data_IF_430322813477
#
_entry.id   IF_430322813477
#
_cell.length_a   1.000
_cell.length_b   1.000
_cell.length_c   1.000
_cell.angle_alpha   90.00
_cell.angle_beta   90.00
_cell.angle_gamma   90.00
#
_symmetry.space_group_name_H-M   'P 1'
#
loop_
_entity.id
_entity.type
_entity.pdbx_description
1 polymer ?
#
# COMPACT_ATOMS: atom_id res chain seq x y z
N UNK A 1 8.38 9.11 -14.04
CA UNK A 1 6.89 8.61 -13.44
C UNK A 1 6.86 8.77 -12.37
N UNK A 2 8.06 8.46 -11.22
CA UNK A 2 7.31 8.58 -10.03
C UNK A 2 7.24 9.74 -9.00
N UNK A 3 7.81 10.53 -9.92
CA UNK A 3 7.79 12.14 -9.42
C UNK A 3 6.32 12.42 -9.93
N UNK A 4 6.07 12.31 -10.95
CA UNK A 4 4.71 13.10 -11.43
C UNK A 4 3.60 12.68 -10.20
N UNK A 5 3.38 11.29 -10.49
CA UNK A 5 2.39 10.85 -9.31
C UNK A 5 2.19 11.34 -7.83
N UNK A 6 3.68 11.45 -7.44
CA UNK A 6 3.76 11.70 -5.98
C UNK A 6 3.19 13.46 -6.08
N UNK A 7 3.92 14.17 -7.16
CA UNK A 7 3.57 15.69 -6.81
C UNK A 7 2.25 15.79 -7.24
N UNK A 8 1.81 15.38 -8.01
CA UNK A 8 0.25 14.92 -8.41
C UNK A 8 -0.85 14.41 -7.43
N UNK A 9 -1.03 13.55 -6.45
CA UNK A 9 -1.87 12.98 -6.07
C UNK A 9 -1.22 12.55 -4.72
N UNK A 10 0.01 12.59 -3.98
CA UNK A 10 0.27 12.52 -2.74
C UNK A 10 0.44 13.69 -2.09
N UNK A 11 0.95 14.08 -2.56
CA UNK A 11 1.83 15.46 -2.01
C UNK A 11 0.46 16.55 -1.61
N UNK A 12 -0.59 16.91 -2.67
CA UNK A 12 -1.43 17.44 -2.15
C UNK A 12 -2.50 16.95 -1.31
N UNK A 13 -3.00 15.63 -1.15
CA UNK A 13 -3.45 15.20 -0.41
C UNK A 13 -2.99 15.01 0.73
N UNK A 14 -1.96 15.11 1.25
CA UNK A 14 -0.95 14.90 2.59
C UNK A 14 -1.02 16.27 3.30
N UNK A 15 -0.96 17.04 2.25
CA UNK A 15 -0.99 18.76 2.57
C UNK A 15 -2.26 18.82 3.05
N UNK A 16 -3.42 18.59 2.35
CA UNK A 16 -4.68 18.78 2.80
C UNK A 16 -5.45 18.01 3.97
N UNK A 17 -4.95 16.73 3.99
CA UNK A 17 -5.66 15.80 5.25
C UNK A 17 -4.76 15.80 6.06
N UNK A 18 -3.36 15.74 6.30
CA UNK A 18 -2.42 15.95 7.35
C UNK A 18 -2.71 14.30 8.23
N UNK A 19 -2.32 13.14 7.31
CA UNK A 19 -3.00 12.31 8.24
C UNK A 19 -1.87 11.64 9.20
N UNK A 20 -2.60 11.04 10.29
CA UNK A 20 -2.17 10.57 11.19
C UNK A 20 -1.44 8.96 11.16
N UNK A 21 -2.19 8.41 10.54
CA UNK A 21 -2.33 6.94 10.02
C UNK A 21 -2.34 7.02 8.50
N UNK A 22 -1.37 6.07 8.27
CA UNK A 22 -0.91 5.69 7.03
C UNK A 22 -0.67 4.59 6.35
N UNK A 23 -1.65 3.75 5.76
CA UNK A 23 -2.05 2.23 5.64
C UNK A 23 -1.19 2.10 4.17
N UNK A 24 -0.38 1.27 3.53
CA UNK A 24 0.11 1.09 2.54
C UNK A 24 -0.06 -0.72 1.97
N UNK A 25 -0.71 -0.69 1.22
CA UNK A 25 -1.16 -2.29 0.36
C UNK A 25 -0.31 -2.22 -0.25
N UNK A 26 1.02 -3.49 -0.33
CA UNK A 26 1.79 -3.42 -1.09
C UNK A 26 2.91 -2.14 -0.68
N UNK A 27 3.85 -2.94 -0.12
CA UNK A 27 5.07 -2.38 0.31
C UNK A 27 6.29 -2.12 -0.90
N UNK A 28 6.54 -3.34 -1.99
CA UNK A 28 7.18 -3.49 -2.38
C UNK A 28 9.07 -3.14 -1.84
N UNK A 29 9.41 -2.11 -2.43
CA UNK A 29 10.77 -1.65 -2.53
C UNK A 29 10.54 -0.27 -1.04
N UNK A 30 9.44 -0.02 -0.98
CA UNK A 30 9.04 0.67 0.55
C UNK A 30 9.54 2.13 0.17
N UNK A 31 9.23 2.27 -1.49
CA UNK A 31 9.26 3.69 -2.04
C UNK A 31 8.51 4.62 -1.70
N UNK A 32 7.08 4.46 -1.43
CA UNK A 32 6.14 5.49 -0.66
C UNK A 32 6.87 5.80 0.27
N UNK A 33 7.25 4.99 1.09
CA UNK A 33 7.35 5.27 2.38
C UNK A 33 8.71 6.45 2.51
N UNK A 34 9.72 6.09 1.50
CA UNK A 34 10.66 6.86 1.36
C UNK A 34 10.43 8.72 0.86
N UNK A 35 9.17 8.68 -0.15
CA UNK A 35 8.75 9.79 -0.74
C UNK A 35 7.81 10.58 0.78
N UNK A 36 6.84 9.83 1.56
CA UNK A 36 6.68 10.41 2.62
C UNK A 36 6.72 11.15 3.46
N UNK A 37 8.21 10.49 4.44
CA UNK A 37 8.46 10.52 5.38
C UNK A 37 9.39 11.80 5.42
N UNK A 38 10.06 12.51 3.99
CA UNK A 38 10.73 13.77 4.34
C UNK A 38 9.54 15.17 3.98
N UNK A 39 8.24 14.36 3.37
CA UNK A 39 7.23 15.54 3.15
C UNK A 39 6.56 15.60 4.54
N UNK A 40 6.29 14.92 5.65
CA UNK A 40 5.37 14.78 6.83
C UNK A 40 5.82 15.72 7.82
N UNK A 41 7.55 15.38 7.70
CA UNK A 41 8.62 16.40 8.88
C UNK A 41 8.44 17.78 8.04
N UNK A 42 8.62 17.94 6.58
CA UNK A 42 8.27 19.54 6.18
C UNK A 42 7.28 20.04 6.68
N UNK A 43 5.82 19.64 6.94
CA UNK A 43 5.00 19.82 7.35
C UNK A 43 4.74 19.95 9.04
N UNK A 44 5.38 19.01 9.61
CA UNK A 44 5.98 19.95 10.78
C UNK A 44 4.97 18.42 11.76
N UNK A 45 4.84 17.62 11.55
CA UNK A 45 4.39 16.42 12.26
C UNK A 45 4.74 14.87 11.93
N UNK A 46 4.29 13.73 12.46
CA UNK A 46 5.23 12.60 12.24
C UNK A 46 3.70 11.97 12.04
N UNK A 47 3.80 10.57 11.40
CA UNK A 47 2.80 9.57 10.94
C UNK A 47 2.93 8.09 11.23
N UNK A 48 2.10 7.18 11.75
CA UNK A 48 2.15 6.05 12.21
C UNK A 48 2.01 5.40 10.52
N UNK A 49 2.88 4.55 10.63
CA UNK A 49 2.71 3.65 9.25
C UNK A 49 2.29 2.37 9.52
N UNK A 50 1.52 1.61 8.35
CA UNK A 50 0.73 0.05 8.63
C UNK A 50 1.15 -0.16 7.02
N UNK A 51 2.12 -1.12 7.14
CA UNK A 51 2.69 -1.87 6.13
C UNK A 51 2.08 -3.17 5.86
N UNK A 52 1.28 -3.38 4.92
CA UNK A 52 1.16 -4.79 4.53
C UNK A 52 1.35 -5.54 3.25
N UNK A 53 2.17 -6.29 2.97
CA UNK A 53 2.94 -6.86 1.92
C UNK A 53 3.05 -8.77 2.38
N UNK A 54 3.32 -9.18 1.18
CA UNK A 54 3.41 -10.48 0.89
C UNK A 54 5.60 -10.73 1.44
N UNK A 55 5.79 -9.99 0.96
CA UNK A 55 7.45 -9.60 1.16
C UNK A 55 7.93 -10.81 0.29
N UNK A 56 8.86 -11.93 0.87
CA UNK A 56 9.12 -12.92 0.23
C UNK A 56 8.86 -13.75 0.59
N UNK A 57 7.35 -14.16 0.55
CA UNK A 57 6.69 -14.91 0.55
C UNK A 57 6.42 -15.98 -1.02
N UNK A 58 7.28 -17.02 -1.31
CA UNK A 58 7.15 -17.89 -2.70
C UNK A 58 6.70 -18.31 -3.13
N UNK A 59 5.49 -18.96 -2.07
CA UNK A 59 3.80 -19.72 -2.43
C UNK A 59 2.77 -18.34 -2.36
N UNK A 60 2.08 -18.30 -3.24
CA UNK A 60 0.90 -17.97 -3.28
C UNK A 60 -0.24 -18.82 -3.75
N UNK A 61 -1.20 -18.22 -2.71
CA UNK A 61 -2.13 -18.94 -2.61
C UNK A 61 -3.29 -19.21 -4.09
N UNK A 62 -3.52 -20.54 -4.00
CA UNK A 62 -4.89 -20.23 -5.42
C UNK A 62 -6.11 -19.71 -5.78
N UNK A 63 -6.29 -19.10 -4.56
CA UNK A 63 -7.10 -17.37 -4.17
C UNK A 63 -6.69 -16.66 -4.91
N UNK A 64 -5.64 -15.86 -5.65
CA UNK A 64 -4.76 -15.27 -5.57
C UNK A 64 -4.94 -15.04 -7.08
N UNK A 65 -5.29 -16.47 -7.78
CA UNK A 65 -5.20 -16.32 -9.41
C UNK A 65 -6.59 -16.34 -9.63
N UNK A 66 -7.83 -16.03 -9.43
CA UNK A 66 -9.06 -15.60 -9.80
C UNK A 66 -8.99 -15.02 -11.30
N UNK A 67 -9.95 -16.26 -11.93
CA UNK A 67 -10.13 -15.14 -13.49
C UNK A 67 -10.67 -13.68 -13.43
N UNK A 68 -10.26 -12.97 -13.96
CA UNK A 68 -10.81 -11.82 -14.19
C UNK A 68 -12.86 -12.13 -14.41
N UNK A 69 -13.44 -11.09 -14.37
CA UNK A 69 -14.81 -11.55 -14.28
C UNK A 69 -15.41 -10.81 -15.26
N UNK A 70 -14.64 -10.01 -16.31
CA UNK A 70 -15.00 -9.09 -17.47
C UNK A 70 -14.20 -9.82 -18.48
N UNK A 71 -13.19 -10.40 -18.35
CA UNK A 71 -12.03 -10.85 -19.17
C UNK A 71 -12.19 -12.37 -19.55
N UNK A 72 -12.17 -12.99 -18.41
CA UNK A 72 -12.12 -14.20 -18.21
C UNK A 72 -10.58 -15.20 -18.16
N UNK A 73 -9.81 -14.04 -18.51
CA UNK A 73 -8.69 -14.33 -17.90
C UNK A 73 -7.62 -14.35 -17.00
N UNK A 74 -6.83 -15.30 -16.57
CA UNK A 74 -6.16 -15.65 -15.36
C UNK A 74 -5.69 -14.43 -15.01
N UNK A 75 -5.97 -13.52 -13.67
CA UNK A 75 -5.00 -12.70 -12.95
C UNK A 75 -3.62 -12.35 -12.65
N UNK A 76 -2.61 -12.24 -13.50
CA UNK A 76 -1.51 -12.30 -12.98
C UNK A 76 -0.92 -11.65 -11.95
N UNK A 77 -0.42 -11.72 -10.12
CA UNK A 77 0.06 -10.63 -9.26
C UNK A 77 1.47 -10.57 -9.45
N UNK A 78 1.49 -9.32 -9.55
CA UNK A 78 2.85 -8.48 -9.36
C UNK A 78 4.26 -9.17 -9.47
N UNK A 79 5.13 -8.19 -9.34
CA UNK A 79 6.73 -8.29 -8.89
C UNK A 79 7.13 -8.89 -7.81
N UNK A 80 7.92 -9.56 -7.57
CA UNK A 80 8.67 -10.06 -6.36
C UNK A 80 8.92 -8.56 -5.58
N UNK A 81 8.46 -8.91 -4.17
CA UNK A 81 8.65 -7.68 -2.78
C UNK A 81 10.44 -7.86 -2.77
N UNK A 82 10.69 -6.66 -1.87
CA UNK A 82 11.43 -6.57 -1.28
C UNK A 82 11.55 -7.29 0.14
N UNK A 83 12.71 -7.75 0.91
CA UNK A 83 12.46 -9.21 1.72
C UNK A 83 12.12 -7.80 3.12
N UNK A 84 11.42 -8.58 4.15
CA UNK A 84 10.49 -7.94 5.51
C UNK A 84 11.59 -7.31 6.02
N UNK A 85 13.19 -7.60 5.85
CA UNK A 85 13.96 -7.43 6.60
C UNK A 85 14.79 -5.71 6.34
N UNK A 86 14.39 -5.93 4.87
CA UNK A 86 15.17 -4.43 4.57
C UNK A 86 14.16 -3.08 4.59
N UNK A 87 12.90 -3.74 4.53
CA UNK A 87 11.64 -2.48 4.92
C UNK A 87 11.86 -2.07 6.04
N UNK A 88 11.72 -3.51 7.03
CA UNK A 88 12.01 -3.09 8.50
C UNK A 88 13.32 -2.34 8.78
N UNK A 89 14.31 -2.98 8.68
CA UNK A 89 15.28 -1.49 8.92
C UNK A 89 15.57 -0.59 8.08
N UNK A 90 14.32 0.20 7.24
CA UNK A 90 14.32 1.34 6.70
C UNK A 90 13.03 2.24 7.91
N UNK A 91 12.04 1.16 8.21
CA UNK A 91 11.49 1.70 9.04
C UNK A 91 11.67 2.31 10.48
N UNK A 92 13.07 1.20 11.23
CA UNK A 92 13.85 1.42 12.32
C UNK A 92 14.58 2.63 12.26
N UNK A 93 15.10 3.11 11.36
CA UNK A 93 16.43 3.82 10.80
C UNK A 93 14.78 5.23 10.69
N UNK A 94 13.89 5.47 10.52
CA UNK A 94 12.66 6.08 10.00
C UNK A 94 12.40 6.89 11.78
N UNK A 95 12.54 5.79 12.45
CA UNK A 95 11.43 5.96 13.79
C UNK A 95 13.11 6.63 14.48
N UNK A 96 14.21 5.80 13.99
CA UNK A 96 15.42 6.30 15.26
C UNK A 96 15.94 8.01 14.46
N UNK A 97 15.06 8.77 13.23
CA UNK A 97 15.39 9.85 13.30
C UNK A 97 13.86 10.69 12.92
N UNK A 98 12.97 10.48 14.00
CA UNK A 98 12.13 11.58 13.81
C UNK A 98 11.03 11.40 12.66
N UNK A 99 11.02 10.48 11.71
CA UNK A 99 10.75 10.61 10.47
C UNK A 99 9.59 9.96 10.43
N UNK A 100 9.08 8.81 11.42
CA UNK A 100 8.13 8.18 12.27
C UNK A 100 7.82 8.12 13.58
N UNK A 101 6.64 8.42 13.61
CA UNK A 101 5.95 7.83 14.74
C UNK A 101 5.88 6.96 15.56
N UNK A 102 5.52 5.83 14.96
CA UNK A 102 5.42 4.67 14.64
C UNK A 102 5.38 3.65 13.76
N UNK A 103 5.23 2.69 13.29
CA UNK A 103 5.54 1.76 12.04
C UNK A 103 5.08 -0.25 12.80
N UNK A 104 4.21 -0.20 11.56
CA UNK A 104 3.43 -1.78 11.84
C UNK A 104 3.94 -2.51 10.69
N UNK A 105 4.42 -3.77 10.11
CA UNK A 105 5.33 -4.01 8.87
C UNK A 105 4.30 -5.57 9.23
N UNK A 106 3.07 -5.68 8.57
CA UNK A 106 1.94 -6.98 8.53
C UNK A 106 2.46 -7.96 7.57
N UNK A 107 3.95 -8.96 7.70
CA UNK A 107 3.96 -9.49 6.52
C UNK A 107 2.79 -11.26 6.21
N UNK A 108 2.54 -11.09 4.81
CA UNK A 108 1.67 -12.21 4.80
C UNK A 108 0.70 -11.76 3.08
N UNK A 109 -0.12 -12.57 2.65
CA UNK A 109 -0.97 -12.34 1.65
C UNK A 109 -2.18 -11.25 2.78
N UNK A 110 -2.60 -10.49 1.73
CA UNK A 110 -3.97 -9.34 2.33
C UNK A 110 -5.39 -10.22 2.79
N UNK A 111 -5.54 -11.31 1.79
CA UNK A 111 -6.59 -12.27 2.23
C UNK A 111 -6.45 -12.45 3.41
N UNK A 112 -5.49 -13.08 4.13
CA UNK A 112 -4.90 -13.49 5.51
C UNK A 112 -4.46 -12.47 6.75
N UNK A 113 -4.32 -11.55 6.45
CA UNK A 113 -3.49 -10.55 7.26
C UNK A 113 -4.45 -9.22 7.22
N UNK A 114 -5.14 -8.96 6.50
CA UNK A 114 -5.92 -7.44 6.24
C UNK A 114 -7.48 -8.09 5.99
N UNK A 115 -7.52 -8.42 7.71
CA UNK A 115 -8.94 -8.50 8.23
C UNK A 115 -9.49 -7.38 9.34
N UNK A 116 -10.78 -6.41 8.77
CA UNK A 116 -11.32 -5.26 9.34
C UNK A 116 -12.54 -5.89 9.53
N UNK A 117 -13.26 -4.86 9.93
CA UNK A 117 -13.03 -3.26 9.02
C UNK A 117 -11.81 -2.64 9.61
N UNK A 118 -10.69 -1.77 9.24
CA UNK A 118 -10.15 -1.00 9.55
C UNK A 118 -10.22 0.19 8.64
N UNK A 119 -9.60 1.24 9.67
CA UNK A 119 -9.69 2.51 9.60
C UNK A 119 -8.64 3.50 9.95
N UNK A 120 -7.96 4.04 8.46
CA UNK A 120 -7.29 4.94 8.28
C UNK A 120 -7.55 6.31 8.02
N UNK A 121 -6.54 7.32 8.38
CA UNK A 121 -6.35 8.40 7.95
C UNK A 121 -6.43 8.68 6.09
N UNK A 122 -5.42 7.58 5.77
CA UNK A 122 -5.37 7.85 4.25
C UNK A 122 -4.51 6.13 3.93
N UNK A 123 -5.01 5.28 3.29
CA UNK A 123 -4.78 4.25 2.47
C UNK A 123 -4.10 4.36 1.14
N UNK A 124 -3.23 3.63 0.51
CA UNK A 124 -2.61 4.00 -0.57
C UNK A 124 -2.83 1.90 -1.11
N UNK A 125 -3.62 1.64 -1.69
CA UNK A 125 -3.54 0.16 -2.33
C UNK A 125 -2.74 0.06 -3.46
N UNK A 126 -1.65 -0.34 -3.40
CA UNK A 126 -1.19 -0.75 -4.89
C UNK A 126 -0.16 -2.10 -4.76
N UNK A 127 -1.17 -3.06 -3.84
CA UNK A 127 -0.92 -4.48 -3.48
C UNK A 127 -1.07 -5.65 -4.98
N UNK A 128 -1.86 -6.58 -4.60
CA UNK A 128 -2.12 -7.17 -5.83
C UNK A 128 -2.83 -6.84 -6.84
N UNK A 129 -3.14 -7.26 -8.15
CA UNK A 129 -3.66 -6.60 -9.42
C UNK A 129 -4.76 -6.93 -9.85
N UNK A 130 -5.31 -8.15 -9.51
CA UNK A 130 -6.44 -9.08 -9.33
C UNK A 130 -7.59 -8.35 -9.09
N UNK A 131 -8.73 -8.49 -9.72
CA UNK A 131 -9.95 -7.88 -9.45
C UNK A 131 -10.36 -8.57 -7.53
N UNK A 132 -9.91 -9.57 -7.79
CA UNK A 132 -10.37 -10.14 -6.36
C UNK A 132 -9.30 -9.21 -4.84
N UNK A 133 -8.31 -9.33 -5.10
CA UNK A 133 -7.49 -8.98 -4.34
C UNK A 133 -7.79 -7.62 -3.85
N UNK A 134 -8.23 -6.90 -5.51
CA UNK A 134 -8.62 -4.95 -5.00
C UNK A 134 -9.31 -5.17 -4.73
N UNK A 135 -10.57 -5.57 -4.54
CA UNK A 135 -11.86 -5.89 -4.12
C UNK A 135 -11.84 -6.18 -2.53
N UNK A 136 -10.98 -6.94 -1.82
CA UNK A 136 -10.55 -7.71 -1.01
C UNK A 136 -10.37 -6.63 -0.10
N UNK A 137 -9.21 -6.09 -0.50
CA UNK A 137 -8.65 -4.93 0.25
C UNK A 137 -8.90 -3.85 0.23
N UNK A 138 -10.01 -3.17 -0.65
CA UNK A 138 -10.73 -2.44 -0.25
C UNK A 138 -11.74 -2.60 0.45
N UNK A 139 -12.55 -3.44 0.55
CA UNK A 139 -13.58 -3.97 1.24
C UNK A 139 -13.38 -3.73 3.21
N UNK A 140 -11.77 -3.93 2.94
CA UNK A 140 -11.53 -4.04 4.69
C UNK A 140 -10.72 -2.92 5.08
N UNK A 141 -11.01 -1.50 4.30
CA UNK A 141 -9.98 -0.56 4.46
C UNK A 141 -11.30 0.64 4.17
N UNK A 142 -12.61 0.29 3.58
CA UNK A 142 -13.67 1.07 2.65
C UNK A 142 -13.90 2.45 3.45
N UNK A 143 -13.79 2.07 5.14
CA UNK A 143 -14.40 3.49 5.69
C UNK A 143 -13.33 4.37 6.49
N UNK A 144 -11.80 4.07 5.86
CA UNK A 144 -11.01 4.98 5.87
C UNK A 144 -11.46 6.44 5.52
N UNK A 145 -10.26 7.09 5.49
CA UNK A 145 -11.19 8.87 5.01
C UNK A 145 -10.84 8.95 3.63
N UNK A 146 -9.27 8.69 3.36
CA UNK A 146 -8.35 8.72 1.69
C UNK A 146 -8.23 7.47 1.50
N UNK A 147 -8.74 6.64 0.12
CA UNK A 147 -8.49 5.85 0.03
C UNK A 147 -7.70 6.12 -1.76
N UNK A 148 -6.34 5.79 -1.68
CA UNK A 148 -5.68 5.68 -2.90
C UNK A 148 -5.22 4.64 -3.81
N UNK A 149 -6.16 4.16 -5.21
CA UNK A 149 -5.58 3.28 -5.80
C UNK A 149 -3.93 3.37 -6.80
N UNK A 150 -3.37 2.66 -6.60
CA UNK A 150 -2.67 2.83 -7.86
C UNK A 150 -3.01 1.95 -9.28
N UNK A 151 -2.33 2.28 -9.83
CA UNK A 151 -2.33 1.34 -11.57
C UNK A 151 -3.40 1.48 -12.03
N UNK A 152 -4.39 2.16 -11.77
CA UNK A 152 -6.45 2.43 -12.23
C UNK A 152 -6.37 1.98 -13.27
N UNK A 153 -5.44 2.11 -14.80
CA UNK A 153 -4.91 2.37 -16.01
C UNK A 153 -5.94 1.61 -16.06
N UNK A 154 -7.11 1.03 -16.96
CA UNK A 154 -8.14 -0.27 -17.27
C UNK A 154 -7.27 -1.20 -18.16
N UNK A 155 -6.33 -0.52 -19.03
CA UNK A 155 -5.52 -1.61 -20.32
C UNK A 155 -4.38 -2.17 -19.91
N UNK A 156 -4.55 -1.87 -18.45
CA UNK A 156 -2.92 -2.36 -18.16
C UNK A 156 -2.99 -3.64 -17.08
N UNK A 157 -3.95 -2.77 -15.85
CA UNK A 157 -4.77 -3.68 -14.67
C UNK A 157 -6.20 -3.74 -14.70
N UNK A 158 -7.09 -4.39 -15.20
CA UNK A 158 -8.26 -4.17 -15.60
C UNK A 158 -9.22 -4.48 -14.44
N UNK A 159 -8.62 -5.01 -13.07
CA UNK A 159 -8.85 -5.18 -11.63
C UNK A 159 -9.00 -4.06 -10.84
N UNK A 160 -8.35 -2.99 -11.19
CA UNK A 160 -8.36 -1.78 -10.42
C UNK A 160 -9.07 -0.77 -11.05
N UNK A 161 -9.72 -0.91 -11.91
CA UNK A 161 -10.37 0.05 -12.48
C UNK A 161 -11.79 -0.06 -12.03
#
# INVERSE_FOLDING_TARGET
MKDYKWNTVFKPLIEKYKPKTFCEIGCHEGLTLKSLTPLVKELGYNIDYFGYDAFEIAERPTFEYPKNPITGEMEHNGKESASYQVIKERCDKYVKNELLESYNLIKGWTHDTLIGPLVFDMVYIDGGHSYSTVKWDYEQVKDSKVIIFDDTYPVKFPGVA
#
